data_IF_467051405474
#
_entry.id   IF_467051405474
#
_cell.length_a   1.000
_cell.length_b   1.000
_cell.length_c   1.000
_cell.angle_alpha   90.00
_cell.angle_beta   90.00
_cell.angle_gamma   90.00
#
_symmetry.space_group_name_H-M   'P 1'
#
loop_
_entity.id
_entity.type
_entity.pdbx_description
1 polymer ?
#
# COMPACT_ATOMS: atom_id res chain seq x y z
N UNK A 1 8.86 -10.96 5.62
CA UNK A 1 8.32 -11.17 4.42
C UNK A 1 8.85 -11.57 3.52
N UNK A 2 9.32 -12.22 2.79
CA UNK A 2 9.84 -12.83 1.60
C UNK A 2 9.08 -12.28 0.20
N UNK A 3 9.81 -11.39 -0.28
CA UNK A 3 9.08 -10.63 -1.58
C UNK A 3 9.12 -11.34 -2.65
N UNK A 4 9.56 -12.52 -3.11
CA UNK A 4 9.58 -13.54 -3.82
C UNK A 4 8.08 -14.11 -3.83
N UNK A 5 8.25 -15.33 -2.74
CA UNK A 5 7.13 -15.65 -2.61
C UNK A 5 5.89 -14.94 -2.55
N UNK A 6 5.67 -13.92 -2.43
CA UNK A 6 4.50 -12.98 -2.94
C UNK A 6 4.03 -13.01 -3.62
N UNK A 7 5.19 -12.47 -4.76
CA UNK A 7 5.12 -11.92 -6.33
C UNK A 7 4.63 -13.55 -7.01
N UNK A 8 5.26 -14.40 -6.64
CA UNK A 8 4.53 -15.84 -7.25
C UNK A 8 3.48 -15.70 -6.71
N UNK A 9 2.86 -15.97 -5.69
CA UNK A 9 1.67 -16.04 -5.18
C UNK A 9 0.64 -14.97 -5.99
N UNK A 10 1.18 -13.44 -6.11
CA UNK A 10 0.24 -12.80 -7.11
C UNK A 10 0.39 -12.79 -8.44
N UNK A 11 1.23 -13.49 -9.02
CA UNK A 11 1.43 -13.61 -10.84
C UNK A 11 0.41 -15.01 -11.13
N UNK A 12 0.55 -15.81 -9.97
CA UNK A 12 -0.62 -17.23 -10.34
C UNK A 12 -1.76 -16.68 -10.02
N UNK A 13 -2.45 -15.42 -8.99
CA UNK A 13 -3.69 -14.94 -9.07
C UNK A 13 -4.33 -14.25 -10.11
N UNK A 14 -2.79 -13.64 -10.52
CA UNK A 14 -3.24 -12.88 -11.89
C UNK A 14 -3.40 -13.62 -13.51
N UNK A 15 -2.28 -14.48 -13.80
CA UNK A 15 -2.35 -15.78 -14.56
C UNK A 15 -3.44 -16.22 -14.54
N UNK A 16 -4.41 -16.94 -13.26
CA UNK A 16 -5.83 -17.01 -13.25
C UNK A 16 -6.91 -16.38 -13.06
N UNK A 17 -6.45 -15.00 -13.15
CA UNK A 17 -7.89 -14.41 -13.81
C UNK A 17 -8.64 -14.41 -12.71
N UNK A 18 -8.19 -14.33 -11.26
CA UNK A 18 -9.09 -14.60 -10.32
C UNK A 18 -8.75 -13.40 -9.07
N UNK A 19 -7.71 -12.49 -9.62
CA UNK A 19 -7.28 -11.17 -9.16
C UNK A 19 -6.93 -9.95 -10.06
N UNK A 20 -7.52 -8.91 -10.22
CA UNK A 20 -7.29 -7.75 -11.41
C UNK A 20 -6.44 -7.11 -11.01
N UNK A 21 -6.07 -6.73 -9.82
CA UNK A 21 -4.81 -5.49 -8.99
C UNK A 21 -4.39 -6.45 -7.91
N UNK A 22 -3.29 -5.60 -7.46
CA UNK A 22 -2.72 -6.23 -5.99
C UNK A 22 -2.57 -4.54 -5.56
N UNK A 23 -2.42 -4.38 -4.12
CA UNK A 23 -2.02 -3.79 -3.54
C UNK A 23 -1.60 -3.95 -2.19
N UNK A 24 -0.85 -2.91 -1.10
CA UNK A 24 -0.67 -3.41 0.16
C UNK A 24 -1.08 -2.43 0.92
N UNK A 25 -1.15 -3.07 2.55
CA UNK A 25 -1.60 -2.00 4.13
C UNK A 25 -0.41 -2.00 4.97
N UNK A 26 -0.62 -0.63 4.87
CA UNK A 26 0.48 0.13 5.97
C UNK A 26 1.93 -0.56 6.14
N UNK A 27 1.86 -0.12 4.77
CA UNK A 27 3.44 -0.52 4.68
C UNK A 27 4.65 0.73 4.10
N UNK A 28 5.83 0.59 4.80
CA UNK A 28 6.88 1.74 4.88
C UNK A 28 7.10 1.93 2.76
N UNK A 29 7.82 3.05 2.71
CA UNK A 29 8.92 3.53 1.61
C UNK A 29 9.49 2.14 0.93
N UNK A 30 10.12 2.02 1.90
CA UNK A 30 10.93 0.59 1.94
C UNK A 30 10.56 -0.30 1.34
N UNK A 31 9.50 -0.90 2.28
CA UNK A 31 8.67 -2.01 2.29
C UNK A 31 8.18 -2.43 0.67
N UNK A 32 7.49 -1.26 0.61
CA UNK A 32 6.57 -0.76 -1.01
C UNK A 32 7.63 -0.98 -1.72
N UNK A 33 8.97 -0.53 -1.88
CA UNK A 33 9.39 -0.61 -2.97
C UNK A 33 10.09 -2.17 -3.41
N UNK A 34 10.47 -2.76 -2.03
CA UNK A 34 10.96 -4.24 -1.89
C UNK A 34 10.18 -4.49 -2.78
N UNK A 35 8.93 -5.09 -2.56
CA UNK A 35 7.76 -5.64 -3.09
C UNK A 35 7.60 -5.74 -4.41
N UNK A 36 7.50 -4.08 -5.19
CA UNK A 36 7.36 -3.53 -6.29
C UNK A 36 8.35 -3.85 -6.84
N UNK A 37 9.67 -3.99 -6.57
CA UNK A 37 10.76 -4.52 -7.51
C UNK A 37 10.57 -5.73 -7.88
N UNK A 38 9.93 -6.57 -7.36
CA UNK A 38 9.90 -8.18 -7.55
C UNK A 38 8.42 -8.00 -8.38
N UNK A 39 7.49 -7.11 -9.14
CA UNK A 39 6.15 -7.10 -9.55
C UNK A 39 6.10 -6.45 -10.49
N UNK A 40 5.58 -7.43 -12.07
CA UNK A 40 5.61 -6.87 -13.38
C UNK A 40 4.93 -5.87 -14.38
N UNK A 41 4.17 -5.56 -12.54
CA UNK A 41 2.51 -4.61 -12.73
C UNK A 41 3.27 -3.50 -11.23
N UNK A 42 2.67 -2.04 -11.11
CA UNK A 42 2.35 -1.19 -10.22
C UNK A 42 1.14 -1.57 -9.31
N UNK A 43 2.05 -1.55 -7.93
CA UNK A 43 1.02 -1.68 -6.78
C UNK A 43 -0.02 -0.89 -6.42
N UNK A 44 -1.66 -1.29 -6.49
CA UNK A 44 -2.33 -0.18 -7.20
C UNK A 44 -2.50 1.13 -5.50
N UNK A 45 -2.68 0.80 -4.82
CA UNK A 45 -2.73 1.55 -3.34
C UNK A 45 -1.74 0.69 -2.44
N UNK A 46 -1.34 1.83 -1.53
CA UNK A 46 -1.32 1.25 -0.01
C UNK A 46 -1.91 1.70 0.74
N UNK A 47 -2.83 1.29 1.64
CA UNK A 47 -4.10 1.15 2.24
C UNK A 47 -3.45 1.86 3.57
N UNK A 48 -3.65 3.04 4.15
CA UNK A 48 -3.14 3.45 5.36
C UNK A 48 -3.80 4.04 6.27
N UNK A 49 -3.22 4.35 7.57
CA UNK A 49 -3.97 5.62 8.36
C UNK A 49 -3.73 6.90 8.49
N UNK A 50 -4.90 7.63 8.16
CA UNK A 50 -4.64 9.04 7.61
C UNK A 50 -6.17 9.64 8.82
N UNK A 51 -5.87 10.26 9.49
CA UNK A 51 -6.81 11.19 10.44
C UNK A 51 -6.18 12.60 10.84
N UNK A 52 -7.02 13.20 11.50
CA UNK A 52 -6.60 14.44 12.23
C UNK A 52 -5.92 14.00 13.67
N UNK A 53 -6.34 12.90 13.97
CA UNK A 53 -5.85 11.84 15.12
C UNK A 53 -4.33 10.88 14.79
N UNK A 54 -4.15 10.64 13.42
CA UNK A 54 -2.98 10.00 13.16
C UNK A 54 -2.42 10.40 12.05
N UNK A 55 -1.31 11.10 12.09
CA UNK A 55 -1.08 11.93 10.74
C UNK A 55 0.69 12.21 10.52
N UNK A 56 0.83 10.86 11.35
CA UNK A 56 2.83 10.31 11.03
C UNK A 56 3.31 10.60 9.34
N UNK A 57 1.70 9.64 8.46
CA UNK A 57 2.33 9.52 7.04
C UNK A 57 2.53 10.94 6.48
N UNK A 58 2.27 11.75 6.88
CA UNK A 58 2.27 13.10 6.08
C UNK A 58 3.48 13.40 5.81
N UNK A 59 4.64 13.05 6.93
CA UNK A 59 5.86 13.34 6.68
C UNK A 59 7.24 12.50 6.96
N UNK A 60 6.13 11.26 7.31
CA UNK A 60 7.29 9.96 7.22
C UNK A 60 7.99 9.30 5.60
N UNK A 61 7.82 10.33 4.43
CA UNK A 61 7.80 9.81 3.38
C UNK A 61 6.92 9.05 2.52
N UNK A 62 5.92 8.05 3.60
CA UNK A 62 4.61 7.76 2.61
C UNK A 62 4.04 8.17 1.72
N UNK A 63 3.25 9.17 2.15
CA UNK A 63 2.26 9.86 1.13
C UNK A 63 3.17 11.05 0.63
N UNK A 64 4.40 11.07 0.68
CA UNK A 64 5.73 11.53 -0.54
C UNK A 64 5.45 10.67 -1.76
N UNK A 65 6.05 9.27 -1.32
CA UNK A 65 6.24 8.13 -2.11
C UNK A 65 5.30 7.99 -2.77
N UNK A 66 4.30 7.66 -2.41
CA UNK A 66 2.60 7.79 -3.26
C UNK A 66 2.10 8.74 -3.99
N UNK A 67 2.11 9.82 -3.41
CA UNK A 67 2.19 11.05 -4.61
C UNK A 67 3.65 11.50 -5.89
N UNK A 68 4.76 11.08 -5.22
CA UNK A 68 5.40 10.96 -7.17
C UNK A 68 5.10 9.87 -7.64
N UNK A 69 4.68 8.56 -7.20
CA UNK A 69 4.18 7.75 -7.91
C UNK A 69 2.90 7.89 -8.92
N UNK A 70 2.35 8.63 -8.58
CA UNK A 70 0.64 8.81 -8.81
C UNK A 70 -0.48 7.85 -8.40
N UNK A 71 0.00 7.06 -7.50
CA UNK A 71 -0.80 6.03 -6.85
C UNK A 71 -1.48 6.74 -6.12
N UNK A 72 -2.80 6.38 -5.53
CA UNK A 72 -3.94 6.86 -4.21
C UNK A 72 -3.93 5.83 -3.45
N UNK A 73 -4.05 6.72 -2.06
CA UNK A 73 -3.99 5.63 -0.90
C UNK A 73 -5.19 5.73 -0.75
N UNK A 74 -5.80 4.49 0.08
CA UNK A 74 -6.74 3.85 0.38
C UNK A 74 -7.14 4.68 2.21
N UNK A 75 -7.42 6.01 2.23
CA UNK A 75 -7.28 5.96 3.87
C UNK A 75 -8.48 5.28 4.98
N UNK A 76 -7.98 4.87 6.00
CA UNK A 76 -8.88 4.03 7.31
C UNK A 76 -8.65 4.93 8.35
N UNK A 77 -9.38 4.53 8.89
CA UNK A 77 -9.71 5.26 10.44
C UNK A 77 -9.58 6.74 10.05
N UNK A 78 -10.18 7.27 9.31
CA UNK A 78 -10.43 8.63 9.02
C UNK A 78 -11.13 9.60 10.01
N UNK A 79 -12.08 9.24 11.29
CA UNK A 79 -12.79 9.25 12.54
C UNK A 79 -11.75 9.24 14.00
N UNK A 80 -10.45 8.56 13.64
CA UNK A 80 -9.53 8.28 14.65
C UNK A 80 -9.76 7.22 15.26
N UNK A 81 -10.51 5.85 14.53
CA UNK A 81 -11.06 4.06 14.89
C UNK A 81 -12.36 4.78 15.84
N UNK A 82 -13.29 6.05 16.19
CA UNK A 82 -13.59 6.35 16.75
C UNK A 82 -13.73 6.72 17.87
N UNK A 83 -11.96 7.36 18.32
CA UNK A 83 -11.61 7.94 19.17
C UNK A 83 -12.36 9.56 19.40
N UNK A 84 -12.38 10.54 17.92
CA UNK A 84 -12.98 11.59 17.51
C UNK A 84 -14.09 12.17 18.66
N UNK A 85 -15.18 11.08 19.05
CA UNK A 85 -16.17 10.96 19.35
C UNK A 85 -16.78 9.82 20.97
#
# INVERSE_FOLDING_TARGET
MDADEVAEAFLALHHSGKVRHFGVSNFTPAQFTLLQSRLPFTLATNQVEISPVHQPLLLDGTLDQLQQLRIRPMAWSCLGGGRLF
#
